data_IF_913786325670
#
_entry.id   IF_913786325670
#
_cell.length_a   1.000
_cell.length_b   1.000
_cell.length_c   1.000
_cell.angle_alpha   90.00
_cell.angle_beta   90.00
_cell.angle_gamma   90.00
#
_symmetry.space_group_name_H-M   'P 1'
#
loop_
_entity.id
_entity.type
_entity.pdbx_description
1 polymer ?
#
# COMPACT_ATOMS: atom_id res chain seq x y z
N UNK A 1 3.84 23.68 9.19
CA UNK A 1 4.14 22.86 8.22
C UNK A 1 4.96 21.52 9.25
N UNK A 2 4.52 20.90 9.43
CA UNK A 2 4.98 19.29 10.78
C UNK A 2 5.56 18.49 9.34
N UNK A 3 6.94 18.37 9.32
CA UNK A 3 7.30 17.81 8.28
C UNK A 3 7.19 16.25 9.32
N UNK A 4 6.26 15.14 8.81
CA UNK A 4 6.04 14.13 9.29
C UNK A 4 7.84 13.14 8.86
N UNK A 5 8.02 12.98 9.66
CA UNK A 5 8.82 12.00 9.87
C UNK A 5 8.09 11.11 10.14
N UNK A 6 8.54 10.13 8.95
CA UNK A 6 7.61 8.86 8.78
C UNK A 6 8.80 7.39 8.33
N UNK A 7 8.63 6.47 8.28
CA UNK A 7 8.99 5.05 7.87
C UNK A 7 8.25 4.61 6.51
N UNK A 8 8.34 4.06 5.74
CA UNK A 8 8.02 3.43 4.93
C UNK A 8 8.40 2.25 4.61
N UNK A 9 7.87 0.92 4.44
CA UNK A 9 8.42 -0.53 4.85
C UNK A 9 9.26 -0.59 2.45
N UNK A 10 8.31 -0.27 1.88
CA UNK A 10 8.98 -0.27 0.83
C UNK A 10 8.20 0.86 -0.32
N UNK A 11 8.75 1.83 -1.10
CA UNK A 11 8.25 2.36 -2.18
C UNK A 11 8.02 1.01 -3.31
N UNK A 12 6.23 1.38 -3.43
CA UNK A 12 5.58 0.16 -4.63
C UNK A 12 5.86 -1.38 -4.37
N UNK A 13 5.58 -1.67 -3.28
CA UNK A 13 6.25 -3.42 -3.40
C UNK A 13 5.02 -4.09 -4.30
N UNK A 14 5.10 -4.73 -5.03
CA UNK A 14 4.32 -5.78 -6.13
C UNK A 14 4.99 -7.63 -5.83
N UNK A 15 4.27 -8.41 -5.96
CA UNK A 15 4.74 -9.51 -6.60
C UNK A 15 5.67 -9.47 -7.80
N UNK A 16 5.23 -8.66 -8.81
CA UNK A 16 5.79 -8.61 -9.60
C UNK A 16 6.75 -7.52 -10.06
N UNK A 17 8.18 -7.64 -9.98
CA UNK A 17 9.03 -6.51 -10.01
C UNK A 17 9.22 -6.00 -11.75
N UNK A 18 10.16 -4.56 -12.33
CA UNK A 18 10.10 -4.46 -13.01
C UNK A 18 10.62 -5.88 -14.37
N UNK A 19 11.20 -6.34 -13.96
CA UNK A 19 11.20 -7.48 -15.33
C UNK A 19 10.44 -8.55 -15.59
N UNK A 20 8.89 -8.53 -14.85
CA UNK A 20 7.94 -8.97 -15.13
C UNK A 20 7.83 -10.49 -14.52
N UNK A 21 9.18 -10.77 -14.23
CA UNK A 21 9.05 -11.91 -13.58
C UNK A 21 8.56 -12.16 -12.24
N UNK A 22 7.85 -13.00 -12.30
CA UNK A 22 6.65 -14.01 -11.18
C UNK A 22 7.27 -15.64 -10.64
N UNK A 23 7.41 -15.80 -9.65
CA UNK A 23 7.63 -17.16 -9.39
C UNK A 23 6.02 -18.15 -9.57
N UNK A 24 5.14 -17.57 -9.17
CA UNK A 24 3.75 -18.24 -9.59
C UNK A 24 3.38 -18.62 -7.74
N UNK A 25 4.52 -17.56 -6.81
CA UNK A 25 4.40 -18.21 -5.25
C UNK A 25 4.46 -17.18 -4.62
N UNK A 26 4.49 -15.64 -5.16
CA UNK A 26 3.76 -14.44 -4.45
C UNK A 26 2.63 -14.13 -4.83
N UNK A 27 1.67 -13.98 -3.93
CA UNK A 27 0.34 -13.65 -3.27
C UNK A 27 0.45 -12.88 -2.62
N UNK A 28 -1.16 -11.98 -2.70
CA UNK A 28 -1.46 -10.68 -1.41
C UNK A 28 -0.96 -11.53 -0.11
N UNK A 29 -1.32 -12.80 0.53
CA UNK A 29 -1.09 -13.31 1.28
C UNK A 29 0.54 -12.94 1.94
N UNK A 30 1.71 -13.34 0.58
CA UNK A 30 2.59 -12.80 0.97
C UNK A 30 3.28 -11.74 1.35
N UNK A 31 2.31 -10.53 0.90
CA UNK A 31 2.97 -9.45 1.23
C UNK A 31 2.59 -9.23 2.14
N UNK A 32 0.88 -9.15 2.79
CA UNK A 32 0.57 -9.07 4.03
C UNK A 32 1.17 -10.22 5.36
N UNK A 33 1.57 -10.66 5.05
CA UNK A 33 2.37 -11.45 5.65
C UNK A 33 3.72 -10.97 6.35
N UNK A 34 4.55 -10.13 4.86
CA UNK A 34 5.86 -9.64 4.85
C UNK A 34 5.69 -8.46 5.75
N UNK A 35 4.70 -7.83 5.92
CA UNK A 35 4.03 -6.21 6.27
C UNK A 35 3.59 -6.84 7.86
N UNK A 36 2.92 -7.95 8.43
CA UNK A 36 2.79 -8.15 9.39
C UNK A 36 4.19 -8.69 10.25
N UNK A 37 4.63 -8.85 9.32
CA UNK A 37 6.25 -9.76 9.92
C UNK A 37 7.04 -8.49 10.46
N UNK A 38 7.38 -7.77 9.63
CA UNK A 38 7.14 -6.18 9.72
C UNK A 38 6.82 -5.93 11.28
N UNK A 39 5.20 -5.79 11.95
CA UNK A 39 4.92 -5.51 13.08
C UNK A 39 5.18 -5.96 14.32
N UNK A 40 5.22 -7.47 14.33
CA UNK A 40 5.33 -8.13 15.39
C UNK A 40 6.49 -8.60 15.65
N UNK A 41 6.88 -7.62 17.07
CA UNK A 41 7.56 -8.66 18.12
C UNK A 41 7.71 -8.11 19.46
N UNK A 42 6.38 -8.51 20.11
CA UNK A 42 6.13 -8.45 21.43
C UNK A 42 4.89 -9.38 22.05
N UNK A 43 4.85 -10.76 21.27
CA UNK A 43 4.15 -12.02 21.79
C UNK A 43 5.49 -13.08 21.69
N UNK A 44 5.59 -13.40 22.45
CA UNK A 44 6.61 -14.82 22.02
C UNK A 44 7.38 -15.35 21.15
N UNK A 45 8.17 -15.79 21.44
CA UNK A 45 9.48 -17.02 21.05
C UNK A 45 8.64 -18.35 20.65
N UNK A 46 9.17 -19.00 20.03
CA UNK A 46 9.45 -20.62 19.63
C UNK A 46 9.65 -20.26 18.12
N UNK A 47 10.42 -21.07 17.34
CA UNK A 47 11.12 -22.09 16.22
C UNK A 47 10.59 -21.46 14.78
N UNK A 48 11.39 -21.93 14.22
CA UNK A 48 11.75 -22.12 12.49
C UNK A 48 10.90 -21.51 11.26
N UNK A 49 11.57 -21.57 10.41
CA UNK A 49 12.77 -20.80 9.78
C UNK A 49 12.14 -19.81 8.50
N UNK A 50 11.61 -18.29 8.90
CA UNK A 50 11.86 -17.23 8.10
C UNK A 50 12.52 -16.09 8.65
N UNK A 51 13.86 -16.51 7.96
CA UNK A 51 14.83 -15.40 8.89
C UNK A 51 15.63 -14.71 7.52
N UNK A 52 14.74 -13.54 7.57
CA UNK A 52 15.54 -12.02 6.56
C UNK A 52 14.23 -11.02 6.58
N UNK A 53 12.93 -11.83 6.41
CA UNK A 53 11.78 -10.75 6.50
C UNK A 53 11.21 -10.45 7.29
N UNK A 54 11.20 -11.42 8.30
CA UNK A 54 10.84 -10.47 9.96
C UNK A 54 11.73 -9.45 10.96
N UNK A 55 12.60 -9.45 10.35
CA UNK A 55 13.53 -8.33 11.21
C UNK A 55 13.02 -7.15 11.04
N UNK A 56 12.88 -6.43 9.87
CA UNK A 56 13.27 -5.40 9.29
C UNK A 56 12.37 -4.30 9.91
N UNK A 57 10.97 -4.22 10.58
CA UNK A 57 10.29 -3.06 11.06
C UNK A 57 9.94 -3.48 12.44
N UNK A 58 9.90 -4.74 13.22
CA UNK A 58 9.73 -4.89 14.47
C UNK A 58 11.98 -4.08 15.21
N UNK A 59 12.15 -4.11 14.03
CA UNK A 59 13.97 -3.68 14.27
C UNK A 59 13.22 -2.12 14.49
N UNK A 60 12.72 -1.62 13.19
CA UNK A 60 12.37 -0.07 13.14
C UNK A 60 11.73 0.25 14.46
N UNK A 61 10.62 -0.15 15.12
CA UNK A 61 9.48 -0.02 15.90
C UNK A 61 10.72 -0.14 17.25
N UNK A 62 11.49 -1.72 17.38
CA UNK A 62 12.23 -1.31 18.44
C UNK A 62 13.29 -0.40 18.79
N UNK A 63 13.45 0.21 17.68
CA UNK A 63 14.57 1.42 17.62
C UNK A 63 13.97 2.74 17.72
N UNK A 64 12.77 2.90 17.54
CA UNK A 64 11.83 3.84 16.96
C UNK A 64 10.53 3.63 17.51
N UNK A 65 10.07 3.75 18.72
CA UNK A 65 8.89 3.85 18.93
C UNK A 65 7.74 5.54 18.64
N UNK A 66 9.02 6.12 18.15
CA UNK A 66 7.94 7.63 18.14
C UNK A 66 7.40 7.91 16.99
N UNK A 67 7.62 7.45 15.91
CA UNK A 67 7.88 7.70 13.87
C UNK A 67 6.74 6.95 13.59
N UNK A 68 5.46 7.49 13.09
CA UNK A 68 4.55 6.47 12.22
C UNK A 68 5.20 5.42 11.01
N UNK A 69 4.38 4.75 10.90
CA UNK A 69 5.08 3.31 9.62
C UNK A 69 4.31 2.85 8.72
N UNK A 70 4.27 3.12 7.67
CA UNK A 70 3.26 2.66 6.99
C UNK A 70 3.93 2.32 5.99
N UNK A 71 3.68 1.00 4.29
CA UNK A 71 3.56 0.42 3.69
C UNK A 71 4.58 1.27 2.93
N UNK A 72 4.01 2.14 2.09
CA UNK A 72 4.37 2.94 1.08
C UNK A 72 4.06 2.28 -0.48
N UNK A 73 2.45 1.58 -0.25
CA UNK A 73 2.35 0.81 -1.70
C UNK A 73 1.24 1.87 -2.46
N UNK A 74 1.01 1.19 -3.61
CA UNK A 74 0.00 1.88 -4.46
C UNK A 74 -1.60 2.08 -4.25
N UNK A 75 -1.58 1.55 -3.16
CA UNK A 75 -3.02 0.93 -3.01
C UNK A 75 -4.23 0.20 -3.24
N UNK A 76 -3.02 -1.04 -4.36
CA UNK A 76 -3.84 -1.77 -5.20
C UNK A 76 -5.49 -2.79 -3.88
N UNK A 77 -5.76 -2.83 -4.55
CA UNK A 77 -6.94 -3.89 -3.75
C UNK A 77 -6.95 -5.47 -4.63
N UNK A 78 -7.85 -6.21 -3.80
CA UNK A 78 -7.98 -7.64 -3.92
C UNK A 78 -9.33 -7.74 -4.16
N UNK A 79 -9.94 -7.63 -4.59
CA UNK A 79 -11.58 -7.72 -5.59
C UNK A 79 -11.28 -8.41 -7.17
N UNK A 80 -11.51 -10.13 -6.75
CA UNK A 80 -11.28 -10.63 -7.91
C UNK A 80 -12.77 -10.51 -8.44
N UNK A 81 -12.57 -10.62 -9.78
CA UNK A 81 -13.59 -10.07 -10.40
C UNK A 81 -14.33 -8.28 -10.82
N UNK A 82 -13.00 -7.47 -10.33
CA UNK A 82 -13.09 -5.92 -10.58
C UNK A 82 -12.62 -6.00 -12.09
N UNK A 83 -13.01 -4.84 -13.06
CA UNK A 83 -13.14 -4.73 -14.04
C UNK A 83 -11.41 -4.48 -14.40
N UNK A 84 -10.45 -3.83 -13.72
CA UNK A 84 -9.30 -3.20 -14.02
C UNK A 84 -8.36 -3.47 -13.20
N UNK A 85 -7.08 -4.07 -13.46
CA UNK A 85 -6.06 -4.77 -12.50
C UNK A 85 -5.63 -3.88 -11.01
N UNK A 86 -5.45 -2.50 -11.12
CA UNK A 86 -5.33 -2.11 -9.51
C UNK A 86 -6.07 -2.58 -8.48
N UNK A 87 -7.77 -2.98 -9.39
CA UNK A 87 -8.25 -3.38 -8.28
C UNK A 87 -8.77 -5.13 -7.82
N UNK A 88 -7.53 -6.12 -8.78
CA UNK A 88 -7.84 -7.16 -9.07
C UNK A 88 -6.70 -8.22 -7.94
N UNK A 89 -6.20 -7.40 -7.71
CA UNK A 89 -5.29 -8.52 -6.47
C UNK A 89 -3.74 -9.14 -7.26
N UNK A 90 -4.03 -8.71 -8.62
CA UNK A 90 -3.00 -9.14 -9.56
C UNK A 90 -1.45 -8.87 -9.30
N UNK A 91 -1.47 -7.59 -8.80
CA UNK A 91 -0.26 -7.03 -8.26
C UNK A 91 0.31 -7.80 -7.10
N UNK A 92 -0.39 -9.13 -6.52
CA UNK A 92 0.10 -9.08 -5.39
C UNK A 92 -0.62 -8.39 -3.59
N UNK A 93 -1.19 -7.23 -3.90
CA UNK A 93 -1.40 -6.41 -3.16
C UNK A 93 -2.86 -6.64 -2.49
N UNK A 94 -3.27 -6.25 -1.34
CA UNK A 94 -4.36 -6.10 -0.85
C UNK A 94 -4.30 -4.82 0.35
N UNK A 95 -4.82 -3.87 -0.37
CA UNK A 95 -5.02 -2.77 1.06
C UNK A 95 -5.69 -2.63 1.72
N UNK A 96 -6.55 -3.74 1.79
CA UNK A 96 -7.34 -3.34 2.69
C UNK A 96 -6.79 -4.41 3.88
N UNK A 97 -6.51 -5.73 3.39
CA UNK A 97 -5.81 -6.39 4.46
C UNK A 97 -4.55 -5.63 4.84
N UNK A 98 -3.78 -4.81 4.26
CA UNK A 98 -2.53 -4.14 4.58
C UNK A 98 -2.96 -3.52 5.82
N UNK A 99 -3.98 -2.32 5.03
CA UNK A 99 -4.28 -1.67 6.22
C UNK A 99 -4.87 -1.75 7.83
N UNK A 100 -5.23 -3.37 8.08
CA UNK A 100 -5.61 -3.80 9.19
C UNK A 100 -4.53 -3.94 9.84
N UNK A 101 -3.39 -4.09 9.77
CA UNK A 101 -2.03 -4.63 10.22
C UNK A 101 -1.93 -3.88 11.32
N UNK A 102 -1.83 -4.61 12.50
CA UNK A 102 -1.78 -4.06 13.79
C UNK A 102 -0.97 -2.17 13.62
N UNK A 103 0.53 -2.75 13.22
CA UNK A 103 1.59 -1.73 13.42
C UNK A 103 1.80 -0.58 12.28
N UNK A 104 0.76 -1.11 11.20
CA UNK A 104 0.84 0.06 10.19
C UNK A 104 -0.23 1.20 10.48
N UNK A 105 0.33 2.24 10.91
CA UNK A 105 -0.16 3.54 11.58
C UNK A 105 -1.32 4.42 10.98
N UNK A 106 -1.22 4.20 9.56
CA UNK A 106 -1.44 5.02 8.44
C UNK A 106 -1.35 4.00 6.92
N UNK A 107 -2.48 4.21 6.55
CA UNK A 107 -2.24 3.49 4.39
C UNK A 107 -1.68 4.86 3.77
N UNK A 108 -1.09 4.02 2.76
CA UNK A 108 -0.44 4.69 1.82
C UNK A 108 -1.35 4.32 0.65
N UNK A 109 -1.60 5.48 -0.76
CA UNK A 109 -2.14 4.86 -1.69
C UNK A 109 -1.34 5.73 -2.98
N UNK A 110 -0.90 5.23 -4.35
CA UNK A 110 -0.87 6.53 -5.19
C UNK A 110 -1.70 6.35 -6.82
N UNK A 111 -1.37 7.11 -7.59
CA UNK A 111 -2.70 7.93 -8.60
C UNK A 111 -1.88 7.59 -9.75
N UNK A 112 -2.01 7.27 -10.44
CA UNK A 112 -1.19 7.00 -12.11
C UNK A 112 -2.19 6.49 -13.27
N UNK A 113 -3.27 6.84 -13.32
CA UNK A 113 -4.49 6.25 -13.81
C UNK A 113 -3.88 6.16 -15.73
N UNK A 114 -3.11 7.05 -16.22
CA UNK A 114 -2.63 6.92 -17.51
C UNK A 114 -1.32 5.86 -17.52
N UNK A 115 -0.58 5.70 -16.61
CA UNK A 115 -0.15 4.31 -16.37
C UNK A 115 -0.58 3.13 -16.49
N UNK A 116 -1.23 3.23 -15.44
CA UNK A 116 -2.60 1.99 -15.26
C UNK A 116 -3.89 1.77 -16.67
N UNK A 117 -3.44 2.16 -17.50
CA UNK A 117 -4.34 1.92 -18.42
C UNK A 117 -5.59 2.55 -19.05
N UNK A 118 -5.90 3.63 -17.33
CA UNK A 118 -6.98 4.56 -17.47
C UNK A 118 -6.91 5.95 -18.29
N UNK A 119 -6.21 5.54 -19.41
CA UNK A 119 -6.15 7.09 -20.03
C UNK A 119 -6.70 8.25 -20.91
N UNK A 120 -7.76 7.25 -21.18
CA UNK A 120 -9.07 7.74 -21.72
C UNK A 120 -10.12 8.55 -20.61
N UNK A 121 -9.91 8.03 -19.55
CA UNK A 121 -10.85 8.08 -18.11
C UNK A 121 -10.46 8.75 -16.95
N UNK A 122 -8.80 9.37 -16.90
CA UNK A 122 -8.00 9.46 -15.82
C UNK A 122 -8.36 9.93 -15.00
N UNK A 123 -9.00 11.30 -15.11
CA UNK A 123 -10.00 12.16 -14.21
C UNK A 123 -11.19 11.52 -13.30
N UNK A 124 -11.89 10.88 -13.92
CA UNK A 124 -13.08 10.19 -13.25
C UNK A 124 -12.47 8.64 -12.62
N UNK A 125 -11.71 8.38 -13.05
CA UNK A 125 -10.90 7.10 -12.59
C UNK A 125 -10.09 7.31 -11.30
N UNK A 126 -9.29 8.20 -11.17
CA UNK A 126 -8.89 9.11 -10.08
C UNK A 126 -9.40 9.43 -9.02
N UNK A 127 -10.55 10.24 -9.51
CA UNK A 127 -11.62 10.79 -8.59
C UNK A 127 -12.24 9.36 -7.80
N UNK A 128 -12.71 8.57 -8.29
CA UNK A 128 -13.09 7.21 -7.86
C UNK A 128 -12.20 6.38 -7.11
N UNK A 129 -10.66 5.80 -7.32
CA UNK A 129 -9.84 5.48 -6.54
C UNK A 129 -9.84 6.34 -5.88
N UNK A 130 -9.81 7.84 -5.04
CA UNK A 130 -9.63 8.16 -3.74
C UNK A 130 -11.05 8.04 -3.52
N UNK A 131 -11.93 7.61 -3.40
CA UNK A 131 -13.21 7.97 -2.76
C UNK A 131 -13.11 6.49 -2.29
N UNK A 132 -12.82 5.43 -3.01
CA UNK A 132 -12.42 4.38 -2.58
C UNK A 132 -11.97 4.07 -1.65
N UNK A 133 -10.87 4.60 -1.55
CA UNK A 133 -9.11 4.75 -0.64
C UNK A 133 -9.89 4.92 0.49
N UNK A 134 -10.69 6.48 0.46
CA UNK A 134 -11.40 7.09 1.97
C UNK A 134 -12.53 6.68 2.19
N UNK A 135 -13.45 5.42 1.39
CA UNK A 135 -14.12 4.27 2.42
C UNK A 135 -13.18 3.43 2.83
N UNK A 136 -12.50 2.83 2.34
CA UNK A 136 -11.39 1.78 3.17
C UNK A 136 -11.07 2.54 4.63
N UNK A 137 -10.45 3.63 4.64
CA UNK A 137 -9.67 4.77 5.27
C UNK A 137 -11.20 4.57 6.44
N UNK A 138 -12.35 5.06 6.32
CA UNK A 138 -13.39 4.69 7.17
C UNK A 138 -13.64 3.74 8.03
N UNK A 139 -13.76 2.62 7.31
CA UNK A 139 -14.38 1.53 7.74
C UNK A 139 -13.14 0.88 8.34
N UNK A 140 -11.28 1.01 8.36
CA UNK A 140 -10.53 0.81 9.26
C UNK A 140 -10.49 1.29 10.25
N UNK A 141 -10.64 3.09 10.18
CA UNK A 141 -10.56 3.82 11.42
C UNK A 141 -8.86 4.30 11.62
N UNK A 142 -8.38 3.96 10.45
CA UNK A 142 -6.90 4.54 9.88
C UNK A 142 -6.57 5.58 9.16
N UNK A 143 -6.11 6.93 9.32
CA UNK A 143 -5.77 7.89 8.18
C UNK A 143 -5.07 7.18 7.20
N UNK A 144 -5.11 7.39 6.04
CA UNK A 144 -5.08 6.85 4.54
C UNK A 144 -4.37 8.52 3.83
N UNK A 145 -3.11 8.20 2.68
CA UNK A 145 -2.96 9.45 2.24
C UNK A 145 -2.18 9.03 0.98
N UNK A 146 -2.50 10.06 -0.05
CA UNK A 146 -2.00 10.07 -1.43
C UNK A 146 -1.10 10.86 -1.37
N UNK A 147 0.42 9.44 -1.31
CA UNK A 147 1.75 9.81 -1.34
C UNK A 147 2.58 10.46 -2.54
N UNK A 148 1.81 9.55 -3.93
CA UNK A 148 2.27 9.90 -5.14
C UNK A 148 0.69 10.62 -6.22
N UNK A 149 1.02 11.32 -7.09
CA UNK A 149 -0.16 11.49 -8.09
C UNK A 149 0.65 12.12 -9.27
N UNK A 150 0.15 11.23 -10.48
CA UNK A 150 0.76 12.39 -11.32
C UNK A 150 -0.40 12.01 -13.06
N UNK A 151 -0.55 12.81 -13.64
CA UNK A 151 -0.92 12.68 -15.08
C UNK A 151 0.05 13.37 -15.95
N UNK A 152 -0.13 12.97 -17.33
CA UNK A 152 1.60 13.52 -18.60
C UNK A 152 0.67 14.53 -19.25
N UNK A 153 -0.49 14.92 -19.54
CA UNK A 153 -0.92 16.12 -19.39
C UNK A 153 -1.41 17.65 -18.60
N UNK A 154 -0.86 18.83 -19.37
CA UNK A 154 -1.51 19.62 -18.49
C UNK A 154 -2.49 19.85 -18.30
N UNK A 155 -3.08 19.54 -17.27
CA UNK A 155 -4.45 19.91 -17.04
C UNK A 155 -5.00 21.19 -16.25
N UNK A 156 -5.54 21.94 -16.93
CA UNK A 156 -5.85 23.64 -16.69
C UNK A 156 -6.58 23.28 -15.66
N UNK A 157 -7.07 22.48 -14.62
CA UNK A 157 -8.16 22.52 -13.15
C UNK A 157 -7.27 21.50 -12.30
N UNK A 158 -6.85 22.39 -11.00
CA UNK A 158 -6.88 21.92 -9.91
C UNK A 158 -8.06 21.44 -9.30
N UNK A 159 -8.47 20.00 -9.68
CA UNK A 159 -9.78 19.44 -8.42
C UNK A 159 -9.36 19.33 -7.31
N UNK A 160 -9.83 20.60 -6.56
CA UNK A 160 -9.67 20.61 -5.11
C UNK A 160 -10.70 19.72 -4.54
N UNK A 161 -10.41 18.25 -4.12
CA UNK A 161 -11.40 17.70 -3.44
C UNK A 161 -11.13 18.04 -1.73
N UNK A 162 -12.81 18.40 -1.75
CA UNK A 162 -13.17 18.55 -0.20
C UNK A 162 -13.71 17.77 0.27
#
# INVERSE_FOLDING_TARGET
MVLLHRRELANEPRCKGSTGIWTGTCTTKTITSWASMFSTLFIQYTHYPKKFVAEMSAYIKSIDSNHLVAMGDEGFYNQPGALTYPYQGSEGIDFDANLRISSIDFGTFHSYPESWGQASNSVDWGTQWIKDHATSQKAVGKPVIIEEFGVTSNQAASQQLI
#
